data_IF_050452775750
#
_entry.id   IF_050452775750
#
_cell.length_a   1.000
_cell.length_b   1.000
_cell.length_c   1.000
_cell.angle_alpha   90.00
_cell.angle_beta   90.00
_cell.angle_gamma   90.00
#
_symmetry.space_group_name_H-M   'P 1'
#
loop_
_entity.id
_entity.type
_entity.pdbx_description
1 polymer ?
#
# COMPACT_ATOMS: atom_id res chain seq x y z
N UNK A 1 -11.27 -9.83 6.17
CA UNK A 1 -12.25 -9.17 5.02
C UNK A 1 -12.59 -10.74 4.33
N UNK A 2 -14.00 -10.64 5.55
CA UNK A 2 -14.85 -12.28 5.09
C UNK A 2 -15.86 -11.80 6.17
N UNK A 3 -15.79 -10.84 7.03
CA UNK A 3 -17.11 -10.20 8.08
C UNK A 3 -17.99 -9.90 7.21
N UNK A 4 -19.42 -9.88 7.85
CA UNK A 4 -20.47 -9.39 7.37
C UNK A 4 -20.04 -7.92 7.63
N UNK A 5 -20.63 -7.23 6.64
CA UNK A 5 -20.97 -5.72 6.67
C UNK A 5 -22.75 -5.31 6.75
N UNK A 6 -22.59 -4.45 7.90
CA UNK A 6 -24.27 -3.96 7.71
C UNK A 6 -24.32 -3.24 6.72
N UNK A 7 -25.30 -3.32 6.21
CA UNK A 7 -26.48 -2.33 4.80
C UNK A 7 -27.51 -2.43 5.75
N UNK A 8 -27.49 -0.24 5.60
CA UNK A 8 -29.10 0.75 6.05
C UNK A 8 -29.28 1.08 4.98
N UNK A 9 -30.60 0.60 4.56
CA UNK A 9 -31.38 1.90 3.54
C UNK A 9 -32.49 2.59 4.69
N UNK A 10 -32.30 3.47 4.19
CA UNK A 10 -33.06 4.62 5.19
C UNK A 10 -34.30 4.06 4.74
N UNK A 11 -35.50 3.90 6.71
CA UNK A 11 -36.74 3.39 6.30
C UNK A 11 -37.37 2.07 6.55
N UNK A 12 -36.15 1.09 6.34
CA UNK A 12 -35.64 -0.32 6.31
C UNK A 12 -35.02 -1.14 7.52
N UNK A 13 -35.00 -1.72 8.08
CA UNK A 13 -34.01 -2.84 9.15
C UNK A 13 -32.55 -2.45 8.65
N UNK A 14 -32.08 -2.72 9.40
CA UNK A 14 -30.49 -3.10 8.75
C UNK A 14 -30.33 -5.00 8.57
N UNK A 15 -29.06 -4.79 7.49
CA UNK A 15 -29.20 -6.26 7.14
C UNK A 15 -27.55 -6.80 7.17
N UNK A 16 -27.64 -7.79 7.70
CA UNK A 16 -26.13 -8.10 7.18
C UNK A 16 -26.10 -9.08 6.15
N UNK A 17 -24.30 -9.02 5.20
CA UNK A 17 -24.27 -9.69 4.26
C UNK A 17 -22.82 -9.41 3.92
N UNK A 18 -22.72 -10.56 3.15
CA UNK A 18 -20.81 -10.89 2.94
C UNK A 18 -20.84 -10.22 1.70
N UNK A 19 -20.01 -8.79 1.34
CA UNK A 19 -19.62 -8.15 0.55
C UNK A 19 -18.53 -8.74 -0.41
N UNK A 20 -19.42 -9.00 -2.08
CA UNK A 20 -18.21 -9.96 -3.37
C UNK A 20 -17.48 -8.67 -3.87
N UNK A 21 -17.75 -7.12 -3.19
CA UNK A 21 -17.65 -6.29 -3.98
C UNK A 21 -16.17 -5.81 -4.05
N UNK A 22 -15.36 -5.45 -5.25
CA UNK A 22 -13.97 -4.71 -5.33
C UNK A 22 -14.08 -3.76 -5.54
N UNK A 23 -12.79 -3.03 -5.33
CA UNK A 23 -12.61 -1.74 -4.85
C UNK A 23 -12.07 -1.23 -6.03
N UNK A 24 -12.18 -0.43 -6.79
CA UNK A 24 -11.72 0.58 -7.95
C UNK A 24 -11.89 1.82 -7.53
N UNK A 25 -10.56 2.78 -7.56
CA UNK A 25 -10.13 4.03 -7.25
C UNK A 25 -9.16 4.45 -8.45
N UNK A 26 -9.69 5.88 -8.96
CA UNK A 26 -9.02 6.47 -9.63
C UNK A 26 -8.58 7.64 -9.45
N UNK A 27 -7.42 8.66 -9.70
CA UNK A 27 -7.26 9.82 -8.51
C UNK A 27 -6.13 10.19 -9.10
N UNK A 28 -5.79 11.50 -9.25
CA UNK A 28 -4.55 12.12 -9.29
C UNK A 28 -3.08 12.12 -8.38
N UNK A 29 -3.99 11.96 -7.21
CA UNK A 29 -3.03 11.76 -5.83
C UNK A 29 -3.41 11.06 -5.39
N UNK A 30 -2.16 10.52 -4.64
CA UNK A 30 -2.62 9.38 -3.94
C UNK A 30 -3.19 9.25 -2.20
N UNK A 31 -4.35 8.68 -1.89
CA UNK A 31 -5.30 9.22 -0.70
C UNK A 31 -4.58 8.95 -0.05
N UNK A 32 -4.09 10.06 1.31
CA UNK A 32 -3.14 9.73 2.29
C UNK A 32 -4.03 8.56 3.36
N UNK A 33 -3.34 7.51 3.98
CA UNK A 33 -4.20 6.96 5.06
C UNK A 33 -3.73 7.37 6.12
N UNK A 34 -4.81 8.10 6.58
CA UNK A 34 -4.63 8.86 8.13
C UNK A 34 -5.11 8.25 9.38
N UNK A 35 -5.62 6.74 9.13
CA UNK A 35 -6.22 6.06 9.97
C UNK A 35 -5.26 4.93 10.43
N UNK A 36 -5.14 4.15 9.26
CA UNK A 36 -4.80 2.68 9.37
C UNK A 36 -3.31 2.55 8.60
N UNK A 37 -2.16 3.12 9.46
CA UNK A 37 -0.97 2.57 9.05
C UNK A 37 0.03 1.19 9.05
N UNK A 38 -1.12 0.57 9.17
CA UNK A 38 -0.93 -1.28 9.41
C UNK A 38 -0.47 -1.39 7.77
N UNK A 39 0.34 -2.50 7.72
CA UNK A 39 0.85 -2.96 6.41
C UNK A 39 -0.44 -3.89 5.95
N UNK A 40 -1.32 -4.12 6.68
CA UNK A 40 -2.35 -4.47 6.48
C UNK A 40 -3.66 -3.90 5.00
N UNK A 41 -3.55 -2.75 5.42
CA UNK A 41 -3.73 -1.80 4.25
C UNK A 41 -3.25 -1.97 2.98
N UNK A 42 -1.75 -2.14 2.52
CA UNK A 42 -0.95 -1.39 1.74
C UNK A 42 -0.79 -2.56 0.97
N UNK A 43 -1.04 -4.04 1.63
CA UNK A 43 -0.71 -5.21 0.74
C UNK A 43 -1.64 -5.71 0.29
N UNK A 44 -2.63 -5.11 0.42
CA UNK A 44 -3.71 -5.10 -0.45
C UNK A 44 -4.06 -4.44 -2.01
N UNK A 45 -3.12 -3.17 -2.26
CA UNK A 45 -3.06 -2.39 -2.98
C UNK A 45 -2.19 -2.70 -3.96
N UNK A 46 -3.31 -2.53 -5.61
CA UNK A 46 -2.48 -2.72 -6.74
C UNK A 46 -2.63 -1.58 -7.30
N UNK A 47 -1.68 -0.81 -7.50
CA UNK A 47 -1.15 0.66 -8.11
C UNK A 47 -1.14 0.57 -9.32
N UNK A 48 -2.05 1.02 -10.34
CA UNK A 48 -0.94 1.06 -12.07
C UNK A 48 -1.49 2.64 -12.27
N UNK A 49 0.15 3.17 -12.09
CA UNK A 49 0.36 4.65 -12.42
C UNK A 49 0.35 5.04 -14.06
N UNK A 50 -0.66 5.84 -14.11
CA UNK A 50 -0.92 5.98 -15.67
C UNK A 50 -0.49 7.45 -16.18
N UNK A 51 1.34 7.67 -16.46
CA UNK A 51 2.18 8.58 -16.09
C UNK A 51 1.72 9.30 -17.92
N UNK A 52 1.50 8.78 -18.83
CA UNK A 52 1.63 9.18 -19.96
C UNK A 52 0.74 10.07 -20.21
N UNK A 53 0.85 11.40 -20.32
CA UNK A 53 -0.11 12.28 -21.09
C UNK A 53 0.01 12.44 -22.52
N UNK A 54 -1.08 12.27 -23.35
CA UNK A 54 -1.35 12.19 -24.81
C UNK A 54 -1.53 13.73 -25.24
N UNK A 55 -0.89 14.25 -25.73
CA UNK A 55 -0.61 15.45 -26.65
C UNK A 55 -2.11 15.97 -27.61
N UNK A 56 -2.35 17.13 -27.37
CA UNK A 56 -3.27 17.59 -27.95
C UNK A 56 -3.76 16.90 -29.31
N UNK A 57 -2.35 16.77 -30.67
CA UNK A 57 -2.74 16.35 -31.80
C UNK A 57 -2.87 15.14 -31.77
N UNK A 58 -2.65 14.26 -31.03
CA UNK A 58 -2.57 12.83 -30.98
C UNK A 58 -3.51 12.42 -30.08
N UNK A 59 -4.72 12.84 -29.37
CA UNK A 59 -6.35 12.57 -28.98
C UNK A 59 -6.87 12.09 -29.82
N UNK A 60 -7.25 10.88 -29.80
CA UNK A 60 -8.32 10.21 -30.33
C UNK A 60 -9.65 10.68 -30.28
N UNK A 61 -10.72 11.22 -30.34
CA UNK A 61 -11.93 11.48 -30.02
C UNK A 61 -13.09 10.55 -29.77
N UNK A 62 -12.73 9.22 -31.03
CA UNK A 62 -13.27 8.32 -30.89
C UNK A 62 -13.01 7.19 -30.15
N UNK A 63 -11.97 7.20 -29.05
CA UNK A 63 -11.43 6.50 -28.58
C UNK A 63 -12.34 5.89 -27.62
N UNK A 64 -13.00 6.11 -26.68
CA UNK A 64 -14.72 5.24 -26.42
C UNK A 64 -15.02 4.43 -27.17
N UNK A 65 -15.34 4.40 -28.16
CA UNK A 65 -15.90 3.89 -28.98
C UNK A 65 -15.39 2.92 -29.65
N UNK A 66 -14.05 2.62 -30.21
CA UNK A 66 -13.01 2.00 -30.03
C UNK A 66 -12.64 0.73 -29.04
N UNK A 67 -12.31 1.17 -28.23
CA UNK A 67 -12.40 0.70 -26.98
C UNK A 67 -13.70 0.20 -26.50
N UNK A 68 -14.24 0.48 -27.10
CA UNK A 68 -15.93 -0.53 -26.49
C UNK A 68 -15.91 -1.77 -27.76
N UNK A 69 -15.73 -0.94 -29.04
CA UNK A 69 -15.68 -2.31 -30.17
C UNK A 69 -15.12 -3.23 -29.66
N UNK A 70 -13.66 -3.20 -28.94
CA UNK A 70 -12.95 -4.25 -28.48
C UNK A 70 -13.13 -4.78 -27.04
N UNK A 71 -14.33 -4.66 -26.65
CA UNK A 71 -14.53 -5.05 -25.33
C UNK A 71 -14.56 -6.77 -25.30
N UNK A 72 -14.88 -7.13 -26.23
CA UNK A 72 -15.03 -8.82 -26.32
C UNK A 72 -13.52 -9.67 -26.28
N UNK A 73 -12.41 -8.61 -26.67
CA UNK A 73 -11.43 -9.07 -26.30
C UNK A 73 -10.33 -8.52 -25.68
N UNK A 74 -11.05 -7.72 -24.70
CA UNK A 74 -10.60 -7.57 -23.25
C UNK A 74 -11.06 -8.66 -22.23
N UNK A 75 -12.44 -8.68 -22.63
CA UNK A 75 -12.39 -10.14 -21.91
C UNK A 75 -12.34 -10.96 -21.93
N UNK A 76 -11.88 -11.33 -23.16
CA UNK A 76 -11.21 -12.57 -22.95
C UNK A 76 -9.80 -12.63 -22.57
N UNK A 77 -9.11 -11.29 -22.28
CA UNK A 77 -7.65 -11.73 -21.78
C UNK A 77 -7.85 -11.62 -20.52
N UNK A 78 -9.16 -10.63 -19.69
CA UNK A 78 -9.10 -10.75 -18.72
C UNK A 78 -9.76 -12.46 -18.31
N UNK A 79 -10.49 -13.11 -18.84
CA UNK A 79 -10.37 -14.55 -18.69
C UNK A 79 -9.22 -15.58 -18.57
N UNK A 80 -8.07 -15.30 -19.66
CA UNK A 80 -6.63 -16.18 -19.75
C UNK A 80 -6.53 -15.73 -18.39
N UNK A 81 -6.13 -14.20 -18.07
CA UNK A 81 -5.47 -13.86 -16.42
C UNK A 81 -6.49 -13.95 -15.34
N UNK A 82 -7.76 -14.70 -15.17
CA UNK A 82 -8.05 -14.75 -14.00
C UNK A 82 -7.47 -16.73 -14.27
N UNK A 83 -7.80 -17.42 -15.41
CA UNK A 83 -7.16 -18.58 -15.47
C UNK A 83 -5.86 -18.87 -14.83
N UNK A 84 -5.00 -17.59 -14.88
CA UNK A 84 -3.47 -17.85 -14.50
C UNK A 84 -3.79 -17.24 -12.93
N UNK A 85 -4.57 -16.49 -12.54
CA UNK A 85 -4.80 -16.01 -10.92
C UNK A 85 -5.30 -17.24 -10.15
N UNK A 86 -6.09 -17.94 -10.93
CA UNK A 86 -6.17 -19.39 -9.97
C UNK A 86 -5.35 -20.84 -10.12
N UNK A 87 -4.45 -20.42 -10.70
CA UNK A 87 -3.62 -22.07 -11.08
C UNK A 87 -2.70 -21.22 -10.11
N UNK A 88 -1.83 -19.81 -9.89
CA UNK A 88 -1.38 -19.30 -9.31
C UNK A 88 -1.32 -18.87 -7.92
N UNK A 89 -2.70 -18.56 -7.40
CA UNK A 89 -3.13 -18.32 -6.21
C UNK A 89 -3.33 -16.86 -5.74
N UNK A 90 -2.51 -16.22 -6.67
CA UNK A 90 -2.18 -14.82 -6.20
C UNK A 90 -1.87 -13.81 -7.47
N UNK A 91 -2.51 -12.38 -7.52
CA UNK A 91 -2.48 -11.58 -8.42
C UNK A 91 -0.54 -11.45 -8.72
N UNK A 92 -0.02 -11.20 -10.18
CA UNK A 92 0.99 -11.05 -10.85
C UNK A 92 1.21 -9.45 -10.86
N UNK A 93 1.94 -8.78 -10.11
CA UNK A 93 2.63 -7.37 -9.76
C UNK A 93 3.97 -7.30 -10.26
N UNK A 94 3.64 -6.03 -11.03
CA UNK A 94 5.02 -5.34 -11.78
C UNK A 94 5.47 -4.95 -10.51
N UNK A 95 7.09 -5.09 -10.38
CA UNK A 95 8.06 -4.28 -9.73
C UNK A 95 7.80 -2.65 -9.42
N UNK A 96 6.90 -2.10 -10.79
CA UNK A 96 6.34 -0.83 -10.26
C UNK A 96 5.43 -0.14 -9.79
N UNK A 97 4.38 -1.25 -9.91
CA UNK A 97 3.25 -1.09 -8.64
C UNK A 97 3.83 -1.41 -7.19
N UNK A 98 4.81 -2.51 -6.95
CA UNK A 98 5.59 -2.79 -5.81
C UNK A 98 5.88 -1.15 -4.93
N UNK A 99 6.93 -0.18 -5.89
CA UNK A 99 7.31 1.00 -5.75
C UNK A 99 6.17 1.63 -5.52
N UNK A 100 4.91 1.67 -6.08
CA UNK A 100 4.33 2.89 -5.81
C UNK A 100 3.46 2.36 -4.45
N UNK A 101 3.46 1.35 -4.23
CA UNK A 101 2.64 1.29 -3.19
C UNK A 101 3.81 1.04 -1.78
N UNK A 102 4.92 1.44 -1.93
CA UNK A 102 5.94 1.08 -0.99
C UNK A 102 6.24 3.22 -1.13
N UNK A 103 5.76 3.23 -2.13
CA UNK A 103 5.91 5.13 -1.72
C UNK A 103 4.68 5.86 -0.98
N UNK A 104 3.49 4.99 -1.73
CA UNK A 104 2.61 5.68 -0.37
C UNK A 104 2.33 5.17 0.85
N UNK A 105 3.38 4.25 1.45
CA UNK A 105 3.56 4.08 2.59
C UNK A 105 4.77 4.67 3.57
N UNK A 106 6.03 4.91 2.42
CA UNK A 106 6.58 6.01 2.85
C UNK A 106 5.98 7.66 3.18
N UNK A 107 5.65 7.64 2.45
CA UNK A 107 4.71 9.32 2.75
C UNK A 107 3.90 9.11 3.54
N UNK A 108 3.01 8.30 3.83
CA UNK A 108 2.05 7.97 5.31
C UNK A 108 2.61 7.90 6.33
N UNK A 109 3.74 6.91 6.69
CA UNK A 109 4.44 6.60 7.66
C UNK A 109 5.81 6.61 7.81
N UNK A 110 6.25 6.92 8.81
CA UNK A 110 7.44 8.01 8.96
C UNK A 110 8.33 7.18 10.07
N UNK A 111 8.10 6.04 10.31
CA UNK A 111 8.70 5.21 10.35
C UNK A 111 9.33 4.35 9.20
N UNK A 112 8.64 3.25 8.26
CA UNK A 112 8.99 3.16 6.92
C UNK A 112 9.79 3.99 6.27
N UNK A 113 9.39 5.01 6.20
CA UNK A 113 10.56 6.12 5.57
C UNK A 113 11.97 6.28 6.30
N UNK A 114 11.92 5.89 7.22
CA UNK A 114 13.48 6.16 8.12
C UNK A 114 14.38 4.82 8.22
N UNK A 115 12.93 3.96 8.06
CA UNK A 115 13.78 2.49 7.94
C UNK A 115 14.60 2.06 6.46
N UNK A 116 13.44 2.72 5.64
CA UNK A 116 14.10 2.20 4.14
C UNK A 116 15.48 3.15 3.92
N UNK A 117 15.15 4.65 4.34
CA UNK A 117 16.02 5.76 3.75
C UNK A 117 17.41 5.23 4.53
N UNK A 118 17.32 5.43 5.95
CA UNK A 118 18.59 5.24 6.86
C UNK A 118 18.98 3.95 7.52
N UNK A 119 18.24 3.14 7.26
CA UNK A 119 18.42 1.70 8.01
C UNK A 119 19.22 0.63 6.63
N UNK A 120 20.02 -0.40 7.28
CA UNK A 120 20.19 -1.51 6.06
C UNK A 120 20.65 -2.85 7.14
N UNK A 121 19.40 -3.41 6.30
CA UNK A 121 19.17 -4.53 7.43
C UNK A 121 20.81 -5.43 6.96
N UNK A 122 21.54 -6.10 8.49
CA UNK A 122 22.36 -6.91 8.32
C UNK A 122 22.57 -7.95 8.73
N UNK A 123 22.92 -8.97 8.62
CA UNK A 123 22.90 -10.25 9.42
C UNK A 123 23.76 -10.06 10.22
N UNK A 124 23.28 -10.53 11.72
CA UNK A 124 24.10 -10.68 12.85
C UNK A 124 24.65 -9.20 13.80
N UNK A 125 23.94 -7.83 12.55
CA UNK A 125 24.37 -6.37 13.05
C UNK A 125 23.31 -6.03 14.23
N UNK A 126 23.69 -4.88 15.26
CA UNK A 126 22.72 -4.69 16.06
C UNK A 126 23.14 -3.01 16.08
N UNK A 127 22.27 -2.72 16.64
CA UNK A 127 22.56 -0.99 17.27
C UNK A 127 21.64 -0.55 18.44
N UNK A 128 22.02 -0.59 19.26
CA UNK A 128 21.63 0.35 20.65
C UNK A 128 20.39 1.24 20.04
N UNK A 129 19.13 0.37 21.37
CA UNK A 129 17.72 1.58 21.23
C UNK A 129 18.02 2.79 21.21
N UNK A 130 18.70 3.23 22.32
CA UNK A 130 19.22 4.92 22.48
C UNK A 130 19.37 5.63 20.89
N UNK A 131 20.76 4.77 20.74
CA UNK A 131 20.64 5.03 19.35
C UNK A 131 19.80 5.17 18.09
N UNK A 132 19.12 4.08 17.52
CA UNK A 132 18.26 3.75 16.62
C UNK A 132 16.87 5.17 16.88
N UNK A 133 16.74 5.29 17.93
CA UNK A 133 15.64 6.06 18.36
C UNK A 133 15.73 8.21 18.39
N UNK A 134 17.20 7.79 18.41
CA UNK A 134 17.98 9.07 18.62
C UNK A 134 18.07 9.78 17.02
N UNK A 135 18.67 9.14 15.90
CA UNK A 135 18.53 8.39 14.56
C UNK A 135 17.14 8.99 14.25
N UNK A 136 15.88 8.15 14.48
CA UNK A 136 14.61 8.33 14.03
C UNK A 136 14.63 10.09 14.28
N UNK A 137 14.46 10.52 15.43
CA UNK A 137 14.31 11.87 15.74
C UNK A 137 14.75 13.12 15.29
N UNK A 138 16.28 12.73 14.50
CA UNK A 138 17.01 13.84 13.69
C UNK A 138 16.24 13.62 12.75
N UNK A 139 16.12 11.89 12.24
CA UNK A 139 15.53 11.90 10.67
C UNK A 139 14.13 12.57 10.66
N UNK A 140 12.95 12.83 11.69
CA UNK A 140 11.89 13.20 11.45
C UNK A 140 12.27 15.18 11.72
N UNK A 141 13.17 14.91 12.28
CA UNK A 141 13.18 16.47 12.49
C UNK A 141 14.21 17.57 11.38
N UNK A 142 14.76 16.87 10.15
CA UNK A 142 15.77 17.30 8.92
C UNK A 142 14.66 17.06 7.90
N UNK A 143 13.25 15.73 7.93
CA UNK A 143 12.28 15.81 6.80
C UNK A 143 10.57 17.00 7.46
N UNK A 144 11.17 17.45 8.46
CA UNK A 144 9.99 17.73 8.61
C UNK A 144 8.74 17.22 9.08
N UNK A 145 8.89 15.81 9.54
CA UNK A 145 8.11 14.70 10.00
C UNK A 145 7.77 14.67 10.88
N UNK A 146 6.17 14.69 11.81
CA UNK A 146 6.01 14.19 12.97
C UNK A 146 6.51 13.37 13.19
N UNK A 147 7.26 13.03 14.41
CA UNK A 147 7.83 11.58 15.14
C UNK A 147 7.10 11.02 15.91
N UNK A 148 6.95 9.59 16.07
CA UNK A 148 6.32 8.77 17.26
C UNK A 148 7.29 8.77 18.84
N UNK A 149 6.17 8.80 19.35
CA UNK A 149 6.96 8.41 20.80
C UNK A 149 7.68 6.98 21.09
N UNK A 150 8.28 7.05 21.84
CA UNK A 150 9.10 5.63 22.09
C UNK A 150 8.52 4.28 21.72
N UNK A 151 7.79 4.55 22.61
CA UNK A 151 6.75 3.47 22.70
C UNK A 151 6.31 2.69 21.15
N UNK A 152 5.69 3.48 20.94
CA UNK A 152 4.68 3.46 19.41
C UNK A 152 5.94 3.18 18.36
N UNK A 153 7.31 3.81 18.71
CA UNK A 153 8.13 3.43 17.56
C UNK A 153 8.84 2.15 17.45
N UNK A 154 9.38 1.37 18.96
CA UNK A 154 9.80 0.45 19.18
C UNK A 154 8.74 -1.04 18.75
N UNK A 155 7.16 -0.95 18.90
CA UNK A 155 6.23 -1.54 18.48
C UNK A 155 6.63 -1.57 16.72
N UNK A 156 6.13 -0.38 16.60
CA UNK A 156 5.91 -0.69 14.75
C UNK A 156 7.23 -1.15 14.41
N UNK A 157 8.89 -0.93 14.61
CA UNK A 157 9.94 -1.31 14.21
C UNK A 157 9.50 -3.03 14.42
N UNK A 158 8.81 -3.56 15.64
CA UNK A 158 8.73 -5.21 15.63
C UNK A 158 7.96 -5.35 15.08
N UNK A 159 6.58 -5.08 14.51
CA UNK A 159 5.74 -5.34 13.20
C UNK A 159 6.11 -5.05 12.20
N UNK A 160 7.13 -4.43 11.60
CA UNK A 160 8.05 -4.80 10.47
C UNK A 160 8.99 -5.67 10.46
N UNK A 161 9.51 -6.14 11.34
CA UNK A 161 10.23 -7.46 11.86
C UNK A 161 11.36 -7.13 12.47
N UNK A 162 11.84 -6.17 12.97
CA UNK A 162 12.90 -5.95 13.40
C UNK A 162 13.11 -6.48 14.93
N UNK A 163 14.12 -7.14 15.39
CA UNK A 163 13.67 -8.03 16.68
C UNK A 163 14.59 -7.43 17.89
N UNK A 164 13.23 -6.42 18.99
CA UNK A 164 13.85 -6.22 20.21
C UNK A 164 14.36 -7.50 20.99
N UNK A 165 15.82 -7.42 21.51
CA UNK A 165 16.18 -8.22 22.62
C UNK A 165 16.85 -7.24 23.86
N UNK A 166 16.45 -7.85 24.96
CA UNK A 166 17.21 -7.14 26.14
C UNK A 166 18.51 -7.13 26.27
N UNK A 167 19.82 -6.45 25.89
CA UNK A 167 21.01 -6.19 27.00
C UNK A 167 20.93 -7.11 27.69
N UNK A 168 21.42 -8.04 28.45
CA UNK A 168 21.81 -9.26 29.45
C UNK A 168 23.30 -9.03 28.65
N UNK A 169 23.93 -8.05 29.71
CA UNK A 169 25.03 -7.80 29.26
C UNK A 169 26.11 -9.46 29.04
N UNK A 170 27.17 -9.24 27.89
CA UNK A 170 28.51 -9.98 27.99
C UNK A 170 29.05 -8.89 27.43
#
# INVERSE_FOLDING_TARGET
>A
GEDTLIYEKKGQDAIHFHSYAKLLFSTNEMPQNLEDKSDAFYRRLLILDMNRVVKSGEKDLHLKEKVQAESDYAIHMAMIALKNLYEQGKFTESEHSKECVREVQRTSDSICAFIDESLVRAKGKRLKRSEVFHMYEEYCKENGRQGHGKSNFFRNMTDKGFLLKQYNGE
#
